data_IF_743108193371
#
_entry.id   IF_743108193371
#
_cell.length_a   1.000
_cell.length_b   1.000
_cell.length_c   1.000
_cell.angle_alpha   90.00
_cell.angle_beta   90.00
_cell.angle_gamma   90.00
#
_symmetry.space_group_name_H-M   'P 1'
#
loop_
_entity.id
_entity.type
_entity.pdbx_description
1 polymer ?
#
# COMPACT_ATOMS: atom_id res chain seq x y z
N UNK A 1 6.40 -9.50 -2.94
CA UNK A 1 6.86 -9.51 -2.15
C UNK A 1 6.98 -9.04 -0.97
N UNK A 2 6.11 -9.83 -0.16
CA UNK A 2 6.14 -9.33 1.69
C UNK A 2 7.87 -8.68 2.27
N UNK A 3 8.88 -9.44 1.54
CA UNK A 3 10.02 -8.96 1.52
C UNK A 3 10.50 -9.67 3.81
N UNK A 4 10.29 -10.61 3.80
CA UNK A 4 10.19 -11.44 5.20
C UNK A 4 11.40 -11.95 5.81
N UNK A 5 12.18 -11.89 4.74
CA UNK A 5 13.93 -12.70 4.90
C UNK A 5 13.76 -14.48 4.79
N UNK A 6 12.24 -14.47 4.67
CA UNK A 6 12.24 -16.38 4.91
C UNK A 6 12.72 -17.19 4.37
N UNK A 7 12.97 -16.53 2.56
CA UNK A 7 13.82 -17.23 1.31
C UNK A 7 14.95 -17.23 1.60
N UNK A 8 15.72 -16.10 2.20
CA UNK A 8 17.45 -16.12 2.40
C UNK A 8 17.30 -17.37 3.97
N UNK A 9 16.95 -17.51 4.74
CA UNK A 9 16.93 -18.03 5.95
C UNK A 9 16.81 -19.76 5.60
N UNK A 10 16.23 -20.25 4.73
CA UNK A 10 15.96 -21.74 4.47
C UNK A 10 16.61 -21.49 3.17
N UNK A 11 17.51 -20.93 2.90
CA UNK A 11 18.36 -21.19 1.61
C UNK A 11 19.49 -21.75 1.67
N UNK A 12 19.80 -23.52 1.17
CA UNK A 12 20.70 -24.09 1.51
C UNK A 12 22.09 -23.99 1.16
N UNK A 13 22.47 -22.54 0.51
CA UNK A 13 23.77 -21.82 0.04
C UNK A 13 23.79 -20.62 0.63
N UNK A 14 22.80 -20.21 1.25
CA UNK A 14 23.32 -18.42 1.88
C UNK A 14 23.17 -17.85 0.97
N UNK A 15 22.62 -17.90 -0.04
CA UNK A 15 21.69 -16.37 -0.70
C UNK A 15 21.02 -15.33 -0.16
N UNK A 16 21.56 -14.76 -0.07
CA UNK A 16 20.87 -13.25 0.18
C UNK A 16 19.68 -12.60 -0.61
N UNK A 17 18.44 -13.52 -0.76
CA UNK A 17 17.65 -13.10 -1.80
C UNK A 17 16.82 -11.62 -1.55
N UNK A 18 16.47 -11.81 -0.30
CA UNK A 18 16.02 -10.66 0.59
C UNK A 18 16.77 -9.48 -0.30
N UNK A 19 17.67 -8.92 0.48
CA UNK A 19 18.44 -7.83 0.00
C UNK A 19 18.39 -7.19 -1.33
N UNK A 20 19.03 -8.36 -2.06
CA UNK A 20 18.94 -8.38 -3.43
C UNK A 20 17.64 -7.88 -4.15
N UNK A 21 17.00 -8.54 -3.66
CA UNK A 21 15.39 -8.00 -4.14
C UNK A 21 15.29 -6.66 -4.17
N UNK A 22 15.61 -6.12 -2.61
CA UNK A 22 15.63 -4.38 -3.07
C UNK A 22 16.66 -3.79 -3.74
N UNK A 23 18.05 -4.21 -3.81
CA UNK A 23 19.16 -3.37 -4.86
C UNK A 23 18.58 -3.62 -5.99
N UNK A 24 18.21 -4.56 -6.87
CA UNK A 24 17.32 -4.78 -8.04
C UNK A 24 16.42 -4.16 -8.22
N UNK A 25 15.58 -3.36 -7.27
CA UNK A 25 14.46 -2.25 -7.18
C UNK A 25 15.11 -1.12 -7.29
N UNK A 26 15.84 -0.83 -6.40
CA UNK A 26 16.73 0.18 -6.24
C UNK A 26 17.18 0.60 -8.14
N UNK A 27 18.13 -0.53 -8.12
CA UNK A 27 18.63 0.08 -9.63
C UNK A 27 17.45 0.05 -10.42
N UNK A 28 16.37 -0.79 -10.64
CA UNK A 28 15.13 -0.63 -12.20
C UNK A 28 14.73 1.02 -11.91
N UNK A 29 14.47 2.00 -10.65
CA UNK A 29 14.33 3.07 -10.41
C UNK A 29 15.09 3.59 -11.21
N UNK A 30 16.78 3.29 -11.00
CA UNK A 30 17.21 4.15 -11.51
C UNK A 30 17.51 4.34 -13.00
N UNK A 31 17.67 2.98 -13.52
CA UNK A 31 17.58 3.02 -14.73
C UNK A 31 16.56 3.16 -15.70
N UNK A 32 15.18 3.67 -14.58
CA UNK A 32 14.01 4.36 -15.34
C UNK A 32 13.03 3.58 -15.92
N UNK A 33 12.89 2.40 -15.55
CA UNK A 33 11.98 1.67 -15.43
C UNK A 33 10.31 2.03 -15.04
N UNK A 34 10.48 2.59 -14.02
CA UNK A 34 9.13 3.05 -13.80
C UNK A 34 8.87 4.24 -14.71
N UNK A 35 7.43 4.31 -15.04
CA UNK A 35 6.68 5.22 -15.93
C UNK A 35 6.81 6.46 -15.04
N UNK A 36 6.17 7.76 -15.66
CA UNK A 36 6.23 9.13 -15.06
C UNK A 36 4.92 9.48 -14.22
N UNK A 37 3.90 8.47 -14.57
CA UNK A 37 2.58 8.72 -13.88
C UNK A 37 2.49 7.53 -12.67
N UNK A 38 3.51 6.63 -12.78
CA UNK A 38 3.84 5.95 -11.20
C UNK A 38 4.20 6.71 -10.40
N UNK A 39 5.15 7.40 -10.95
CA UNK A 39 6.26 7.89 -9.90
C UNK A 39 5.66 9.28 -9.38
N UNK A 40 4.38 10.13 -10.23
CA UNK A 40 3.41 10.64 -9.49
C UNK A 40 2.56 10.14 -8.79
N UNK A 41 2.46 8.99 -9.00
CA UNK A 41 1.34 8.15 -7.69
C UNK A 41 2.01 7.88 -6.83
N UNK A 42 3.09 7.32 -6.70
CA UNK A 42 3.73 6.76 -5.46
C UNK A 42 4.01 8.48 -5.01
N UNK A 43 4.00 9.64 -4.96
CA UNK A 43 4.67 10.58 -4.45
C UNK A 43 3.30 11.39 -3.62
N UNK A 44 2.10 11.06 -4.77
CA UNK A 44 0.87 11.60 -4.22
C UNK A 44 0.14 10.57 -2.94
N UNK A 45 0.54 9.21 -2.88
CA UNK A 45 0.23 8.44 -1.92
C UNK A 45 1.32 8.30 -0.84
N UNK A 46 2.52 8.83 -0.78
CA UNK A 46 3.14 9.31 -0.23
C UNK A 46 2.73 10.97 0.78
N UNK A 47 2.14 11.74 0.42
CA UNK A 47 1.69 12.64 0.60
C UNK A 47 0.81 12.64 1.24
N UNK A 48 -0.49 11.74 1.31
CA UNK A 48 -1.28 11.28 1.20
C UNK A 48 -1.50 10.96 2.82
N UNK A 49 -0.97 9.62 2.47
CA UNK A 49 -0.19 8.85 4.00
C UNK A 49 0.36 9.48 5.10
N UNK A 50 1.47 10.49 4.61
CA UNK A 50 1.89 11.24 5.54
C UNK A 50 0.85 12.19 6.47
N UNK A 51 -0.14 13.02 6.13
CA UNK A 51 -0.88 13.33 6.52
C UNK A 51 -2.13 13.22 7.05
N UNK A 52 -2.41 13.34 8.51
CA UNK A 52 -3.29 12.77 8.84
C UNK A 52 -4.85 13.30 8.21
N UNK A 53 -5.14 14.42 7.74
CA UNK A 53 -6.36 15.36 7.59
C UNK A 53 -6.19 14.42 6.39
N UNK A 54 -5.69 14.31 5.53
CA UNK A 54 -6.05 13.65 4.49
C UNK A 54 -6.18 12.20 4.19
N UNK A 55 -5.69 11.51 5.54
CA UNK A 55 -5.92 10.11 5.46
C UNK A 55 -7.56 9.79 6.30
N UNK A 56 -8.12 10.72 6.76
CA UNK A 56 -9.44 11.05 7.37
C UNK A 56 -10.23 11.71 6.02
N UNK A 57 -9.91 12.40 5.27
CA UNK A 57 -10.95 12.79 3.95
C UNK A 57 -11.35 11.09 3.34
N UNK A 58 -10.51 10.22 3.16
CA UNK A 58 -11.28 8.93 2.39
C UNK A 58 -11.95 8.27 3.34
N UNK A 59 -13.33 9.08 2.71
CA UNK A 59 -14.63 8.42 3.74
C UNK A 59 -15.04 6.21 2.87
N UNK A 60 -15.46 6.18 3.36
CA UNK A 60 -15.73 4.64 3.46
C UNK A 60 -16.85 4.30 2.09
N UNK A 61 -17.51 5.25 1.78
CA UNK A 61 -18.00 5.36 0.03
C UNK A 61 -17.17 5.32 -0.61
N UNK A 62 -15.92 6.42 -0.90
CA UNK A 62 -15.14 7.00 -1.87
C UNK A 62 -14.32 5.49 -2.00
N UNK A 63 -13.65 4.82 -0.79
CA UNK A 63 -12.95 3.91 -0.75
C UNK A 63 -12.85 2.72 -1.34
N UNK A 64 -14.71 2.40 -1.01
CA UNK A 64 -15.43 1.50 -1.45
C UNK A 64 -15.47 1.42 -3.26
N UNK A 65 -15.74 2.63 -3.60
CA UNK A 65 -15.50 3.12 -5.28
C UNK A 65 -14.36 2.25 -5.86
N UNK A 66 -13.53 3.04 -5.29
CA UNK A 66 -11.90 3.01 -5.76
C UNK A 66 -11.69 1.62 -5.94
N UNK A 67 -11.68 1.16 -4.88
CA UNK A 67 -11.14 -0.29 -4.40
C UNK A 67 -11.81 -1.04 -5.34
N UNK A 68 -13.36 -1.34 -5.18
CA UNK A 68 -14.18 -2.07 -6.03
C UNK A 68 -14.93 -1.76 -7.69
N UNK A 69 -14.45 -1.02 -7.87
CA UNK A 69 -14.28 -0.02 -9.44
C UNK A 69 -13.16 -0.15 -10.49
N UNK A 70 -12.27 0.30 -9.55
CA UNK A 70 -10.31 0.69 -10.27
C UNK A 70 -9.99 0.51 -9.72
N UNK A 71 -9.64 -0.62 -8.97
CA UNK A 71 -8.90 -1.90 -8.45
C UNK A 71 -9.17 -3.01 -8.80
N UNK A 72 -9.94 -3.38 -9.70
CA UNK A 72 -10.34 -4.77 -10.14
C UNK A 72 -9.09 -5.76 -9.94
N UNK A 73 -8.36 -5.64 -9.67
CA UNK A 73 -6.99 -6.48 -9.51
C UNK A 73 -7.38 -7.33 -8.56
N UNK A 74 -8.01 -6.58 -7.10
CA UNK A 74 -8.43 -7.15 -6.28
C UNK A 74 -9.78 -8.51 -5.72
N UNK A 75 -11.28 -7.39 -6.59
CA UNK A 75 -12.36 -8.23 -6.64
C UNK A 75 -12.04 -9.39 -7.88
N UNK A 76 -11.42 -9.77 -8.39
CA UNK A 76 -10.86 -10.76 -9.65
C UNK A 76 -11.03 -12.35 -8.83
N UNK A 77 -10.12 -11.94 -7.52
CA UNK A 77 -9.63 -13.00 -6.90
C UNK A 77 -9.97 -13.00 -5.29
N UNK A 78 -10.89 -12.03 -5.04
CA UNK A 78 -11.11 -12.23 -3.35
C UNK A 78 -12.57 -10.82 -3.30
N UNK A 79 -13.50 -11.20 -2.43
CA UNK A 79 -14.52 -10.78 -2.33
C UNK A 79 -14.71 -8.91 -2.18
N UNK A 80 -15.32 -8.38 -2.39
CA UNK A 80 -15.65 -7.14 -2.52
C UNK A 80 -15.15 -6.53 -1.17
N UNK A 81 -14.48 -5.26 -1.48
CA UNK A 81 -13.94 -4.65 0.15
C UNK A 81 -15.18 -3.81 0.35
N UNK A 82 -15.27 -3.47 2.13
CA UNK A 82 -16.63 -2.67 2.98
C UNK A 82 -15.60 -1.83 3.69
N UNK A 83 -15.25 -0.96 3.38
CA UNK A 83 -15.00 0.07 3.77
C UNK A 83 -15.68 0.79 4.98
N UNK A 84 -15.52 0.90 6.32
CA UNK A 84 -16.55 1.87 7.07
C UNK A 84 -16.35 3.34 6.86
N UNK A 85 -17.36 4.23 7.56
CA UNK A 85 -18.20 5.51 7.00
C UNK A 85 -17.09 5.78 7.75
N UNK A 86 -16.93 5.85 8.92
CA UNK A 86 -15.67 6.04 9.56
C UNK A 86 -14.18 6.11 9.42
N UNK A 87 -13.66 6.62 9.66
CA UNK A 87 -12.23 5.75 9.18
C UNK A 87 -11.65 5.30 11.37
N UNK A 88 -10.44 4.82 11.56
CA UNK A 88 -10.31 4.26 13.15
C UNK A 88 -10.15 5.43 14.35
N UNK A 89 -9.38 6.31 13.55
CA UNK A 89 -9.11 8.19 14.20
C UNK A 89 -10.61 8.48 14.81
N UNK A 90 -11.66 8.82 13.60
CA UNK A 90 -12.80 9.42 14.06
C UNK A 90 -13.15 8.23 15.00
N UNK A 91 -13.64 7.38 14.95
CA UNK A 91 -14.01 6.00 16.09
C UNK A 91 -13.36 6.52 17.47
N UNK A 92 -12.25 6.63 16.87
CA UNK A 92 -11.25 6.69 18.38
C UNK A 92 -11.40 7.71 18.98
N UNK A 93 -11.84 9.24 18.45
CA UNK A 93 -12.14 10.56 18.80
C UNK A 93 -12.94 10.06 19.97
N UNK A 94 -14.41 9.89 18.84
CA UNK A 94 -15.58 9.43 19.41
C UNK A 94 -15.82 8.65 20.72
N UNK A 95 -14.81 7.72 20.93
CA UNK A 95 -14.74 6.57 22.14
C UNK A 95 -13.95 7.69 22.92
N UNK A 96 -13.22 8.57 22.88
CA UNK A 96 -12.15 9.00 23.72
C UNK A 96 -13.52 10.89 24.51
N UNK A 97 -14.26 11.03 23.34
CA UNK A 97 -15.03 12.40 24.11
C UNK A 97 -16.38 11.78 25.03
N UNK A 98 -16.22 10.77 25.71
CA UNK A 98 -17.05 10.31 26.26
C UNK A 98 -16.83 10.46 27.94
#
# INVERSE_FOLDING_TARGET
SSLCGNCTEVCPVRINLHELLLDNRHEAVIQGSSTIAERVAWKAWKMASLNRVMMNMGNGKMKNWVVNKVFKGWSMHRSELDFSQKTFNELWKEKQKK
#
